data_IF_725991240877
#
_entry.id   IF_725991240877
#
_cell.length_a   1.000
_cell.length_b   1.000
_cell.length_c   1.000
_cell.angle_alpha   90.00
_cell.angle_beta   90.00
_cell.angle_gamma   90.00
#
_symmetry.space_group_name_H-M   'P 1'
#
loop_
_entity.id
_entity.type
_entity.pdbx_description
1 polymer ?
#
# COMPACT_ATOMS: atom_id res chain seq x y z
N UNK A 1 -40.29 -8.69 -15.65
CA UNK A 1 -39.10 -7.57 -15.14
C UNK A 1 -39.20 -7.41 -13.46
N UNK A 2 -38.40 -8.18 -12.98
CA UNK A 2 -38.47 -8.14 -11.65
C UNK A 2 -37.48 -6.97 -10.84
N UNK A 3 -37.41 -6.25 -10.29
CA UNK A 3 -37.01 -5.24 -9.46
C UNK A 3 -36.98 -5.86 -8.39
N UNK A 4 -35.82 -6.41 -8.13
CA UNK A 4 -35.18 -6.47 -6.75
C UNK A 4 -34.38 -4.94 -6.01
N UNK A 5 -35.66 -4.66 -4.79
CA UNK A 5 -35.49 -3.37 -4.06
C UNK A 5 -34.88 -3.98 -3.19
N UNK A 6 -33.25 -3.91 -3.16
CA UNK A 6 -32.60 -4.38 -1.96
C UNK A 6 -32.77 -3.28 -1.02
N UNK A 7 -32.64 -3.50 0.18
CA UNK A 7 -33.10 -2.40 1.26
C UNK A 7 -31.60 -1.25 1.59
N UNK A 8 -31.90 -0.11 1.72
CA UNK A 8 -31.37 0.72 1.77
C UNK A 8 -29.82 0.32 2.87
N UNK A 9 -30.00 -0.23 3.76
CA UNK A 9 -28.60 -0.68 4.74
C UNK A 9 -27.95 -1.69 3.81
N UNK A 10 -28.35 -2.56 3.22
CA UNK A 10 -27.90 -3.68 1.85
C UNK A 10 -26.87 -2.93 1.19
N UNK A 11 -27.46 -1.59 0.33
CA UNK A 11 -26.85 -0.96 -0.59
C UNK A 11 -25.61 -0.32 0.42
N UNK A 12 -25.62 -0.04 1.15
CA UNK A 12 -24.49 0.84 2.10
C UNK A 12 -23.24 -0.06 2.52
N UNK A 13 -23.79 -1.21 3.07
CA UNK A 13 -23.18 -2.27 3.61
C UNK A 13 -22.49 -3.08 2.00
N UNK A 14 -22.75 -3.32 0.51
CA UNK A 14 -22.05 -3.28 -0.26
C UNK A 14 -20.96 -2.13 -0.65
N UNK A 15 -21.82 -0.85 -0.35
CA UNK A 15 -21.07 0.53 -0.87
C UNK A 15 -19.71 0.15 0.21
N UNK A 16 -19.35 0.36 1.31
CA UNK A 16 -19.19 0.52 2.25
C UNK A 16 -17.98 -0.90 2.12
N UNK A 17 -18.42 -1.84 2.16
CA UNK A 17 -17.33 -2.84 0.99
C UNK A 17 -16.70 -3.01 0.20
N UNK A 18 -17.31 -2.14 -0.91
CA UNK A 18 -16.82 -1.86 -1.98
C UNK A 18 -15.17 -0.46 -2.01
N UNK A 19 -15.92 0.65 -0.96
CA UNK A 19 -15.16 1.40 -0.97
C UNK A 19 -14.26 0.92 -0.08
N UNK A 20 -14.13 -0.30 0.88
CA UNK A 20 -12.64 -0.84 1.32
C UNK A 20 -12.39 -1.52 0.43
N UNK A 21 -12.36 -2.11 -0.87
CA UNK A 21 -12.09 -2.81 -1.71
C UNK A 21 -11.35 -1.97 -2.98
N UNK A 22 -11.54 -0.62 -2.66
CA UNK A 22 -11.41 0.65 -3.63
C UNK A 22 -10.16 1.73 -3.36
N UNK A 23 -9.20 1.35 -2.62
CA UNK A 23 -8.42 1.91 -2.51
C UNK A 23 -7.04 0.99 -3.01
N UNK A 24 -6.95 2.06 -4.23
CA UNK A 24 -5.87 1.41 -4.67
C UNK A 24 -4.64 0.35 -3.78
N UNK A 25 -3.92 -0.58 -4.55
CA UNK A 25 -2.99 -0.94 -3.68
C UNK A 25 -1.42 -0.57 -3.25
N UNK A 26 -1.39 0.65 -3.73
CA UNK A 26 -0.68 1.73 -3.35
C UNK A 26 -1.09 2.72 -1.65
N UNK A 27 -2.02 2.69 -2.03
CA UNK A 27 -2.99 3.24 -0.72
C UNK A 27 -2.59 2.55 0.72
N UNK A 28 -3.33 1.47 -0.04
CA UNK A 28 -2.88 0.26 1.68
C UNK A 28 -1.59 0.42 1.62
N UNK A 29 -0.72 -0.30 0.88
CA UNK A 29 0.44 -0.54 1.11
C UNK A 29 1.47 1.17 1.78
N UNK A 30 0.84 2.35 1.65
CA UNK A 30 0.96 3.23 2.40
C UNK A 30 0.93 3.21 3.65
N UNK A 31 -0.53 3.05 3.99
CA UNK A 31 -0.92 3.18 5.11
C UNK A 31 -0.66 2.10 6.25
N UNK A 32 -0.21 1.10 5.60
CA UNK A 32 0.09 -0.40 6.31
C UNK A 32 1.73 -0.07 6.63
N UNK A 33 2.36 0.80 5.94
CA UNK A 33 4.00 1.18 6.23
C UNK A 33 4.21 2.11 7.19
N UNK A 34 3.20 3.14 7.17
CA UNK A 34 3.38 4.37 8.30
C UNK A 34 2.95 3.80 9.44
N UNK A 35 1.68 2.54 9.72
CA UNK A 35 1.62 2.06 10.75
C UNK A 35 2.63 0.90 11.53
N UNK A 36 3.31 0.41 10.35
CA UNK A 36 4.71 -0.36 11.59
C UNK A 36 5.92 0.24 11.75
N UNK A 37 6.17 1.76 11.03
CA UNK A 37 6.79 2.81 11.39
C UNK A 37 6.68 3.52 12.61
N UNK A 38 5.08 4.17 12.90
CA UNK A 38 4.62 4.65 14.33
C UNK A 38 5.00 3.35 15.12
N UNK A 39 4.73 2.43 15.09
CA UNK A 39 4.97 0.92 15.91
C UNK A 39 6.28 1.11 16.36
N UNK A 40 7.20 1.47 15.47
CA UNK A 40 8.39 0.66 15.45
C UNK A 40 9.12 1.88 16.61
N UNK A 41 8.77 3.42 16.00
CA UNK A 41 8.79 4.28 16.18
C UNK A 41 8.79 4.95 18.39
N UNK A 42 7.18 3.93 18.11
CA UNK A 42 6.60 3.81 19.82
C UNK A 42 6.95 2.98 20.92
N UNK A 43 8.64 2.25 19.86
CA UNK A 43 9.42 1.17 20.46
C UNK A 43 10.88 1.47 20.66
N UNK A 44 11.13 2.69 20.45
CA UNK A 44 12.26 3.32 20.61
C UNK A 44 13.27 3.66 19.55
N UNK A 45 12.73 2.48 18.06
CA UNK A 45 13.63 2.50 17.29
C UNK A 45 13.51 3.70 16.48
N UNK A 46 14.80 3.67 15.85
CA UNK A 46 15.03 5.15 14.61
C UNK A 46 14.14 4.91 13.69
N UNK A 47 13.32 5.78 12.80
CA UNK A 47 12.95 5.28 11.82
C UNK A 47 13.44 5.47 10.66
N UNK A 48 14.89 5.51 10.23
CA UNK A 48 15.37 5.57 9.16
C UNK A 48 15.85 3.57 8.99
N UNK A 49 16.46 3.11 10.58
CA UNK A 49 16.61 1.95 10.92
C UNK A 49 15.23 1.13 10.68
N UNK A 50 14.35 1.50 11.08
CA UNK A 50 13.03 0.21 10.99
C UNK A 50 12.54 0.37 9.25
N UNK A 51 12.57 1.49 8.67
CA UNK A 51 12.88 1.77 7.42
C UNK A 51 13.31 0.86 6.75
N UNK A 52 14.92 0.49 6.42
CA UNK A 52 15.67 -0.27 6.56
C UNK A 52 15.54 -1.57 7.23
N UNK A 53 15.07 -2.01 8.24
CA UNK A 53 14.83 -3.25 8.26
C UNK A 53 13.71 -3.92 7.45
N UNK A 54 12.48 -2.99 7.34
CA UNK A 54 11.15 -3.35 6.75
C UNK A 54 11.45 -3.39 4.86
N UNK A 55 12.60 -2.82 4.29
CA UNK A 55 12.93 -3.11 3.10
C UNK A 55 13.65 -4.09 2.87
N UNK A 56 14.60 -5.18 4.28
CA UNK A 56 14.58 -5.86 4.06
C UNK A 56 14.12 -7.17 3.78
N UNK A 57 13.03 -7.34 4.60
CA UNK A 57 12.05 -8.43 4.53
C UNK A 57 10.90 -8.21 3.64
N UNK A 58 11.48 -7.43 2.89
CA UNK A 58 10.45 -6.93 1.55
C UNK A 58 10.84 -7.46 0.41
N UNK A 59 12.41 -7.44 0.75
CA UNK A 59 13.96 -8.23 -0.33
C UNK A 59 13.83 -9.27 -0.19
N UNK A 60 13.53 -9.99 1.39
CA UNK A 60 13.54 -11.23 1.40
C UNK A 60 12.12 -12.15 1.14
N UNK A 61 11.18 -11.52 1.24
CA UNK A 61 9.58 -12.39 0.89
C UNK A 61 9.74 -12.10 -0.27
N UNK A 62 10.14 -11.20 -1.79
CA UNK A 62 9.89 -11.21 -3.05
C UNK A 62 11.14 -12.55 -3.50
N UNK A 63 12.28 -13.04 -3.01
CA UNK A 63 13.23 -14.01 -3.38
C UNK A 63 12.61 -14.96 -3.33
N UNK A 64 11.22 -15.45 -2.67
CA UNK A 64 10.86 -16.38 -2.94
C UNK A 64 9.63 -17.09 -3.95
N UNK A 65 9.41 -15.57 -4.88
CA UNK A 65 8.68 -15.58 -5.86
C UNK A 65 9.06 -14.49 -7.01
N UNK A 66 10.22 -14.45 -7.22
CA UNK A 66 11.24 -13.62 -8.67
C UNK A 66 12.55 -14.37 -8.25
N UNK A 67 13.23 -14.26 -9.66
CA UNK A 67 14.51 -14.03 -9.41
C UNK A 67 15.46 -12.90 -8.73
N UNK A 68 16.53 -12.97 -8.80
CA UNK A 68 17.60 -12.22 -7.98
C UNK A 68 17.44 -11.17 -8.68
N UNK A 69 18.33 -10.86 -10.31
CA UNK A 69 18.29 -10.15 -10.91
C UNK A 69 16.97 -9.42 -11.60
N UNK A 70 15.94 -10.15 -11.50
CA UNK A 70 14.26 -8.85 -11.87
C UNK A 70 14.27 -8.61 -10.46
N UNK A 71 14.52 -8.89 -9.56
CA UNK A 71 13.98 -8.05 -8.42
C UNK A 71 15.00 -6.94 -8.46
N UNK A 72 16.39 -6.71 -8.53
CA UNK A 72 17.42 -5.87 -8.63
C UNK A 72 16.69 -4.77 -9.80
N UNK A 73 16.18 -5.38 -10.36
CA UNK A 73 16.06 -4.31 -11.64
C UNK A 73 14.79 -3.80 -11.28
N UNK A 74 13.52 -4.01 -10.62
CA UNK A 74 12.41 -3.53 -10.26
C UNK A 74 12.68 -2.56 -9.31
N UNK A 75 13.95 -2.92 -8.09
CA UNK A 75 14.53 -2.07 -7.37
C UNK A 75 14.95 -0.43 -7.91
N UNK A 76 15.99 -0.64 -8.76
CA UNK A 76 16.29 0.17 -9.66
C UNK A 76 15.27 0.96 -10.41
N UNK A 77 14.40 0.61 -10.78
CA UNK A 77 13.47 1.04 -11.69
C UNK A 77 12.57 1.66 -10.65
N UNK A 78 11.99 1.30 -9.47
CA UNK A 78 11.38 2.21 -8.84
C UNK A 78 12.53 3.14 -7.84
N UNK A 79 13.56 2.81 -7.73
CA UNK A 79 14.70 4.55 -7.19
C UNK A 79 14.46 5.07 -8.21
N UNK A 80 14.86 4.38 -9.86
CA UNK A 80 14.79 5.52 -10.95
C UNK A 80 13.84 6.44 -10.64
N UNK A 81 12.59 6.00 -10.29
CA UNK A 81 11.24 6.40 -10.63
C UNK A 81 10.45 7.03 -9.38
N UNK A 82 11.54 7.38 -8.21
CA UNK A 82 11.53 8.10 -6.73
C UNK A 82 11.06 9.89 -7.26
N UNK A 83 9.58 10.15 -7.18
CA UNK A 83 9.33 11.19 -8.24
C UNK A 83 8.89 12.35 -6.30
N UNK A 84 9.72 13.14 -6.26
CA UNK A 84 9.51 13.85 -4.76
C UNK A 84 8.48 14.93 -5.12
N UNK A 85 8.02 14.84 -6.08
CA UNK A 85 6.28 16.08 -6.57
C UNK A 85 5.51 14.81 -6.97
N UNK A 86 5.42 13.88 -6.22
CA UNK A 86 4.34 12.64 -6.54
C UNK A 86 3.54 13.11 -4.46
N UNK A 87 2.99 14.07 -4.63
CA UNK A 87 1.37 14.81 -4.27
C UNK A 87 0.79 13.98 -4.94
N UNK A 88 -0.37 13.03 -4.65
CA UNK A 88 -0.86 12.64 -5.33
C UNK A 88 -2.51 13.14 -4.91
N UNK A 89 -2.67 14.68 -5.27
CA UNK A 89 -3.37 15.03 -5.84
C UNK A 89 -4.15 13.96 -6.85
N UNK A 90 -4.84 13.57 -7.22
CA UNK A 90 -6.18 13.84 -6.72
C UNK A 90 -6.57 15.28 -6.82
N UNK A 91 -6.04 16.17 -7.23
CA UNK A 91 -6.78 17.46 -7.77
C UNK A 91 -7.24 17.56 -9.21
N UNK A 92 -8.34 16.66 -8.87
CA UNK A 92 -9.51 16.58 -10.10
C UNK A 92 -9.54 17.60 -11.39
N UNK A 93 -9.71 17.41 -12.62
CA UNK A 93 -10.64 18.08 -13.39
C UNK A 93 -12.31 18.08 -13.06
#
# INVERSE_FOLDING_TARGET
>A
MIRINAAPWFRAMLEQTIEESRMSIHSWARIALEADLQGAEAQGFDRLLALRALLAEVVEQNRGLRDAQELAHELQFLADNLDDERDYAFMRP
#
